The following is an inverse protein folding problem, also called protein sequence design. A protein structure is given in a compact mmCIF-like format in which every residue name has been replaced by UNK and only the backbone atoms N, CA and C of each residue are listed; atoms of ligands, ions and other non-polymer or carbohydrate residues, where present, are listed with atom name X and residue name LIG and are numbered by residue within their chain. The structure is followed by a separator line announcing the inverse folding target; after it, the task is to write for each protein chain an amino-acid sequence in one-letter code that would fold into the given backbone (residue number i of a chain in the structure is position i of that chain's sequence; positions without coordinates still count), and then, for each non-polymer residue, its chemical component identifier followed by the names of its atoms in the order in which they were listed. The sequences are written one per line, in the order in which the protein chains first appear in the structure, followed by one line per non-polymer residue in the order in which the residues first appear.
data_IF_687012781366
#
_entry.id   IF_687012781366
#
_cell.length_a   1.000
_cell.length_b   1.000
_cell.length_c   1.000
_cell.angle_alpha   90.00
_cell.angle_beta   90.00
_cell.angle_gamma   90.00
#
_symmetry.space_group_name_H-M   'P 1'
#
loop_
_entity.id
_entity.type
_entity.pdbx_description
1 polymer ?
#
# COMPACT_ATOMS: atom_id res chain seq x y z
N UNK A 1 36.56 47.94 5.07
CA UNK A 1 36.55 47.26 6.03
C UNK A 1 35.08 46.83 6.64
N UNK A 2 34.37 45.81 6.63
CA UNK A 2 33.21 45.60 7.29
C UNK A 2 32.99 43.86 6.43
N UNK A 3 33.15 42.95 7.75
CA UNK A 3 33.21 41.57 7.14
C UNK A 3 31.91 40.99 7.64
N UNK A 4 31.40 40.33 6.35
CA UNK A 4 30.29 39.58 6.33
C UNK A 4 29.65 38.73 7.31
N UNK A 5 29.04 39.11 8.34
CA UNK A 5 28.61 37.84 9.82
C UNK A 5 27.79 36.57 9.25
N UNK A 6 28.15 35.79 8.23
CA UNK A 6 27.42 34.54 7.23
C UNK A 6 28.12 33.46 7.32
N UNK A 7 29.43 34.16 7.59
CA UNK A 7 30.23 32.71 7.95
C UNK A 7 31.26 31.95 8.74
N UNK A 8 30.22 32.28 10.26
CA UNK A 8 31.28 31.84 11.64
C UNK A 8 30.03 30.63 11.86
N UNK A 9 29.11 30.11 11.10
CA UNK A 9 28.03 29.39 11.77
C UNK A 9 28.57 27.76 11.38
N UNK A 10 29.09 27.76 9.87
CA UNK A 10 29.39 26.70 9.29
C UNK A 10 30.11 25.52 9.93
N UNK A 11 31.59 26.28 10.86
CA UNK A 11 32.14 25.42 11.27
C UNK A 11 32.89 25.05 12.44
N UNK A 12 31.34 24.65 13.48
CA UNK A 12 31.59 24.36 14.73
C UNK A 12 31.35 22.99 15.43
N UNK A 13 30.55 22.19 13.84
CA UNK A 13 30.57 20.57 14.13
C UNK A 13 31.34 19.91 13.39
N UNK A 14 32.42 19.82 13.23
CA UNK A 14 33.31 19.16 12.49
C UNK A 14 34.32 18.72 14.13
N UNK A 15 33.93 17.39 14.51
CA UNK A 15 34.76 16.32 14.88
C UNK A 15 34.49 14.73 14.34
N UNK A 16 35.11 13.99 14.16
CA UNK A 16 35.62 12.71 13.74
C UNK A 16 35.34 11.84 14.63
N UNK A 17 35.20 10.84 14.43
CA UNK A 17 35.56 9.30 14.90
C UNK A 17 34.99 8.35 14.37
N UNK A 18 35.39 7.18 13.29
CA UNK A 18 35.30 5.85 13.38
C UNK A 18 34.62 5.45 14.53
N UNK A 19 33.02 4.92 13.79
CA UNK A 19 32.73 3.53 14.46
C UNK A 19 32.10 2.44 13.81
N UNK A 20 32.38 1.47 13.23
CA UNK A 20 31.65 0.66 12.37
C UNK A 20 30.38 -0.30 13.66
N UNK A 21 29.31 0.22 13.72
CA UNK A 21 28.25 -0.63 13.98
C UNK A 21 27.63 -0.62 12.55
N UNK A 22 27.48 -2.12 12.74
CA UNK A 22 26.71 -2.83 11.95
C UNK A 22 25.61 -3.01 12.70
N UNK A 23 24.44 -2.50 11.34
CA UNK A 23 23.20 -1.68 11.46
C UNK A 23 22.01 -3.00 12.15
N UNK A 24 22.08 -2.44 13.62
CA UNK A 24 21.02 -2.97 13.94
C UNK A 24 20.30 -2.07 13.95
N UNK A 25 19.18 -2.23 13.35
CA UNK A 25 18.15 -1.41 13.12
C UNK A 25 17.78 -1.03 14.64
N UNK A 26 17.27 0.29 14.59
CA UNK A 26 16.66 0.79 15.89
C UNK A 26 15.55 -0.26 16.56
N UNK A 27 14.92 -0.74 17.75
CA UNK A 27 13.91 -1.41 17.72
C UNK A 27 12.68 -0.69 17.68
N UNK A 28 11.82 -0.99 17.16
CA UNK A 28 10.37 -0.80 16.44
C UNK A 28 10.42 0.17 17.79
N UNK A 29 10.08 1.02 17.43
CA UNK A 29 9.02 1.91 18.23
C UNK A 29 7.50 1.34 18.28
N UNK A 30 6.93 0.53 19.47
CA UNK A 30 5.68 0.33 18.90
C UNK A 30 4.44 1.72 18.73
N UNK A 31 4.10 1.72 17.77
CA UNK A 31 2.78 2.73 17.40
C UNK A 31 2.46 1.78 16.24
N UNK A 32 2.16 0.49 16.06
CA UNK A 32 1.75 -0.13 15.09
C UNK A 32 0.78 0.13 14.22
N UNK A 33 1.19 1.25 13.47
CA UNK A 33 0.34 1.46 12.09
C UNK A 33 1.08 0.04 11.29
N UNK A 34 0.58 -0.75 11.08
CA UNK A 34 0.83 -1.49 10.27
C UNK A 34 0.93 -1.41 9.04
N UNK A 35 2.42 -1.45 8.36
CA UNK A 35 2.57 -1.23 6.85
C UNK A 35 1.37 -1.81 5.80
N UNK A 36 0.71 -1.06 5.46
CA UNK A 36 -0.34 -1.55 4.65
C UNK A 36 -0.08 -2.62 3.76
N UNK A 37 1.36 -2.73 2.99
CA UNK A 37 1.61 -3.65 1.89
C UNK A 37 2.52 -4.63 3.03
N UNK A 38 2.73 -4.54 4.44
CA UNK A 38 3.08 -5.36 5.17
C UNK A 38 1.91 -6.35 5.29
N UNK A 39 0.97 -5.65 5.87
CA UNK A 39 -0.32 -6.25 6.24
C UNK A 39 -1.17 -7.28 5.41
N UNK A 40 -1.07 -6.44 3.65
CA UNK A 40 -2.05 -7.39 2.37
C UNK A 40 -0.76 -8.42 1.91
N UNK A 41 0.63 -8.44 1.76
CA UNK A 41 1.45 -9.24 1.63
C UNK A 41 1.34 -10.36 3.24
N UNK A 42 1.12 -9.90 4.17
CA UNK A 42 0.85 -11.32 5.01
C UNK A 42 -1.05 -12.20 4.58
N UNK A 43 -2.03 -11.32 4.16
CA UNK A 43 -2.75 -11.60 4.25
C UNK A 43 -3.47 -12.49 2.73
N UNK A 44 -2.44 -12.08 1.31
CA UNK A 44 -1.98 -13.14 0.34
C UNK A 44 -1.48 -14.13 0.26
N UNK A 45 -2.21 -15.55 0.16
CA UNK A 45 -1.57 -16.71 0.02
C UNK A 45 -0.81 -17.01 -0.85
N UNK A 46 -0.18 -18.08 -1.20
CA UNK A 46 0.89 -18.43 -1.93
C UNK A 46 0.44 -18.39 -3.45
N UNK A 47 -1.22 -18.70 -3.45
CA UNK A 47 -1.96 -18.59 -4.80
C UNK A 47 -2.76 -17.42 -5.13
N UNK A 48 -2.43 -15.90 -4.44
CA UNK A 48 -2.83 -14.91 -4.64
C UNK A 48 -4.25 -14.98 -3.92
N UNK A 49 -4.67 -15.83 -3.12
CA UNK A 49 -6.57 -15.44 -2.26
C UNK A 49 -5.65 -14.85 -0.56
N UNK A 50 -6.53 -14.55 -0.37
CA UNK A 50 -6.79 -14.29 0.84
C UNK A 50 -7.85 -15.33 1.38
N UNK A 51 -7.64 -16.24 2.20
CA UNK A 51 -8.11 -17.66 2.44
C UNK A 51 -9.14 -17.78 1.45
N UNK A 52 -8.83 -18.23 -0.10
CA UNK A 52 -9.78 -18.36 -0.63
C UNK A 52 -11.37 -17.43 -1.09
N UNK A 53 -11.20 -16.36 -0.29
CA UNK A 53 -12.68 -15.66 0.06
C UNK A 53 -12.52 -14.26 -1.38
N UNK A 54 -13.42 -14.60 -2.36
CA UNK A 54 -13.14 -13.63 -3.18
C UNK A 54 -13.71 -12.24 -3.11
N UNK A 55 -14.50 -11.40 -2.01
CA UNK A 55 -14.49 -10.75 -1.17
C UNK A 55 -13.28 -9.82 -0.34
N UNK A 56 -12.45 -10.99 -0.02
CA UNK A 56 -11.03 -10.29 0.70
C UNK A 56 -10.37 -10.15 0.00
N UNK A 57 -10.31 -10.95 -1.06
CA UNK A 57 -9.44 -11.01 -2.00
C UNK A 57 -9.41 -9.92 -2.95
N UNK A 58 -10.78 -9.40 -3.34
CA UNK A 58 -10.92 -8.15 -3.68
C UNK A 58 -10.71 -6.98 -3.56
N UNK A 59 -10.62 -7.09 -2.06
CA UNK A 59 -10.45 -5.81 -1.17
C UNK A 59 -9.06 -5.43 -0.92
N UNK A 60 -7.93 -6.95 -0.70
CA UNK A 60 -6.68 -6.51 -0.88
C UNK A 60 -6.41 -6.01 -2.07
N UNK A 61 -6.74 -6.74 -3.37
CA UNK A 61 -6.18 -5.61 -4.73
C UNK A 61 -6.60 -4.68 -4.99
N UNK A 62 -7.79 -4.09 -3.96
CA UNK A 62 -8.41 -2.29 -4.21
C UNK A 62 -7.62 -1.91 -3.43
N UNK A 63 -6.99 -1.87 -2.30
CA UNK A 63 -6.06 -1.64 -1.25
C UNK A 63 -4.74 -1.09 -2.01
N UNK A 64 -4.32 -2.10 -2.79
CA UNK A 64 -2.94 -2.02 -3.19
C UNK A 64 -2.92 -1.56 -4.24
N UNK A 65 -4.02 -1.25 -5.12
CA UNK A 65 -4.48 -0.01 -5.93
C UNK A 65 -4.48 1.42 -5.56
N UNK A 66 -4.49 1.54 -4.59
CA UNK A 66 -4.84 2.84 -3.45
C UNK A 66 -3.85 2.76 -3.19
N UNK A 67 -3.14 1.96 -2.71
CA UNK A 67 -1.51 2.14 -2.40
C UNK A 67 -0.37 2.77 -3.75
N UNK A 68 -0.73 2.80 -4.69
CA UNK A 68 -0.23 2.75 -6.09
C UNK A 68 0.69 1.70 -6.29
N UNK A 69 0.46 0.63 -5.96
CA UNK A 69 1.14 -0.61 -6.12
C UNK A 69 1.38 -0.99 -7.32
N UNK A 70 2.74 -1.10 -8.32
CA UNK A 70 2.86 -1.28 -9.35
C UNK A 70 2.05 -2.51 -10.19
N UNK A 71 1.01 -2.39 -11.14
CA UNK A 71 0.70 -3.51 -11.77
C UNK A 71 1.45 -4.70 -12.67
N UNK A 72 2.60 -4.51 -11.98
CA UNK A 72 3.83 -6.09 -12.40
C UNK A 72 4.17 -6.53 -11.21
N UNK A 73 3.77 -5.75 -9.94
CA UNK A 73 4.29 -6.39 -8.76
C UNK A 73 3.44 -7.64 -8.48
N UNK A 74 4.41 -9.01 -8.09
CA UNK A 74 4.00 -10.15 -8.38
C UNK A 74 3.16 -10.46 -7.15
N UNK A 75 2.52 -10.19 -5.91
CA UNK A 75 1.55 -10.05 -5.48
C UNK A 75 0.24 -10.13 -5.94
N UNK A 76 0.07 -8.33 -6.91
CA UNK A 76 -0.97 -7.82 -7.31
C UNK A 76 -1.26 -9.20 -8.68
N UNK A 77 -0.36 -9.45 -9.45
CA UNK A 77 -0.54 -10.41 -10.80
C UNK A 77 -1.24 -11.54 -10.19
N UNK A 78 -0.31 -12.34 -9.00
CA UNK A 78 -1.09 -13.37 -8.14
C UNK A 78 -2.71 -13.40 -8.21
N UNK A 79 -3.06 -12.24 -7.15
CA UNK A 79 -4.09 -12.16 -6.96
C UNK A 79 -5.06 -11.46 -8.04
N UNK A 80 -4.70 -10.41 -9.36
CA UNK A 80 -5.71 -10.95 -10.29
C UNK A 80 -5.81 -12.11 -11.12
N UNK A 81 -4.97 -12.65 -11.06
CA UNK A 81 -5.09 -14.19 -11.96
C UNK A 81 -6.03 -15.11 -11.11
N UNK A 82 -5.96 -14.85 -9.96
CA UNK A 82 -6.69 -16.03 -8.70
C UNK A 82 -8.27 -15.34 -9.19
N UNK A 83 -8.28 -14.08 -9.07
CA UNK A 83 -9.66 -13.20 -8.85
C UNK A 83 -10.43 -13.46 -10.58
N UNK A 84 -9.34 -13.62 -12.24
CA UNK A 84 -10.08 -13.99 -12.62
C UNK A 84 -10.45 -15.51 -13.40
N UNK A 85 -9.79 -16.41 -12.50
CA UNK A 85 -10.33 -17.67 -11.94
C UNK A 85 -12.14 -17.71 -11.30
N UNK A 86 -13.04 -16.26 -10.94
CA UNK A 86 -13.75 -16.08 -10.16
C UNK A 86 -14.36 -15.46 -10.58
N UNK A 87 -14.24 -14.86 -11.92
CA UNK A 87 -14.61 -13.63 -12.79
C UNK A 87 -16.39 -13.14 -13.01
N UNK A 88 -16.76 -14.55 -12.38
CA UNK A 88 -18.10 -14.99 -12.16
C UNK A 88 -18.73 -14.20 -11.04
N UNK A 89 -17.83 -13.73 -9.86
CA UNK A 89 -18.13 -12.76 -9.12
C UNK A 89 -18.06 -11.43 -9.06
N UNK A 90 -19.56 -10.80 -8.64
CA UNK A 90 -19.94 -9.40 -9.47
C UNK A 90 -18.31 -8.38 -8.62
N UNK A 91 -17.62 -9.17 -7.77
CA UNK A 91 -16.37 -7.90 -6.96
C UNK A 91 -14.98 -8.69 -7.75
N UNK A 92 -15.49 -9.51 -8.17
CA UNK A 92 -13.96 -10.18 -8.85
C UNK A 92 -14.09 -8.69 -9.74
N UNK A 93 -14.87 -9.07 -10.76
CA UNK A 93 -15.17 -8.38 -11.71
C UNK A 93 -15.12 -7.10 -11.53
N UNK A 94 -15.36 -6.90 -10.89
CA UNK A 94 -15.45 -5.27 -10.85
C UNK A 94 -13.78 -4.62 -10.47
N UNK A 95 -13.12 -4.93 -9.70
CA UNK A 95 -11.84 -4.89 -9.43
C UNK A 95 -10.67 -5.34 -10.57
N UNK A 96 -10.98 -6.41 -11.10
CA UNK A 96 -10.61 -6.69 -12.57
C UNK A 96 -10.71 -5.63 -13.55
N UNK A 97 -11.92 -5.12 -13.52
CA UNK A 97 -12.26 -3.29 -14.84
C UNK A 97 -11.21 -2.66 -13.84
N UNK A 98 -10.95 -2.22 -12.77
CA UNK A 98 -10.39 -1.24 -12.39
C UNK A 98 -9.27 -1.51 -12.46
N UNK A 99 -8.01 -2.58 -12.57
CA UNK A 99 -6.70 -2.94 -13.03
C UNK A 99 -7.27 -2.66 -14.47
N UNK A 100 -7.53 -3.22 -15.38
CA UNK A 100 -7.88 -2.76 -16.75
C UNK A 100 -7.95 -1.33 -17.68
N UNK A 101 -8.63 -0.75 -16.60
CA UNK A 101 -8.79 0.90 -16.40
C UNK A 101 -7.49 1.43 -16.27
N UNK A 102 -6.69 1.24 -15.21
CA UNK A 102 -5.34 1.79 -14.71
C UNK A 102 -4.22 1.21 -16.10
N UNK A 103 -4.40 0.36 -16.19
CA UNK A 103 -3.44 -0.32 -17.33
C UNK A 103 -3.65 0.61 -18.92
N UNK A 104 -4.59 1.49 -18.92
CA UNK A 104 -5.55 2.09 -20.35
C UNK A 104 -5.14 3.43 -19.79
N UNK A 105 -4.22 4.03 -18.51
CA UNK A 105 -4.17 4.79 -17.91
C UNK A 105 -5.61 5.86 -17.29
N UNK A 106 -6.29 5.21 -16.88
CA UNK A 106 -7.72 5.75 -16.34
C UNK A 106 -7.26 5.82 -14.73
N UNK A 107 -7.71 7.18 -14.41
CA UNK A 107 -7.62 7.39 -13.00
C UNK A 107 -8.13 6.47 -12.21
N UNK A 108 -7.65 6.23 -10.52
CA UNK A 108 -7.99 5.74 -9.87
C UNK A 108 -8.82 6.46 -8.83
N UNK A 109 -10.30 6.41 -9.00
CA UNK A 109 -11.56 7.36 -8.50
C UNK A 109 -11.96 6.64 -7.98
N UNK A 110 -12.01 6.52 -6.18
CA UNK A 110 -12.75 5.46 -5.23
C UNK A 110 -14.23 6.38 -4.93
N UNK A 111 -15.00 5.37 -5.01
CA UNK A 111 -16.45 5.76 -4.98
C UNK A 111 -17.56 5.04 -4.21
N UNK A 112 -18.51 4.92 -3.95
CA UNK A 112 -19.84 4.31 -3.38
C UNK A 112 -19.95 3.31 -3.61
N UNK A 113 -19.42 2.74 -5.08
CA UNK A 113 -18.98 0.77 -5.48
C UNK A 113 -18.53 0.50 -4.76
N UNK A 114 -17.02 1.24 -4.15
CA UNK A 114 -16.15 0.43 -3.11
C UNK A 114 -16.28 -0.07 -1.95
N UNK A 115 -17.75 0.44 -1.69
CA UNK A 115 -18.32 0.18 -0.05
C UNK A 115 -18.48 -1.24 0.07
N UNK A 116 -18.90 -2.28 -0.89
CA UNK A 116 -18.46 -3.44 -0.60
C UNK A 116 -17.62 -4.79 -0.66
N UNK A 117 -16.52 -3.52 -0.97
CA UNK A 117 -15.54 -4.14 -0.51
C UNK A 117 -14.83 -4.61 1.08
N UNK A 118 -14.97 -2.95 1.63
CA UNK A 118 -15.24 -2.88 2.63
C UNK A 118 -15.46 -3.33 4.04
N UNK A 119 -16.37 -4.17 4.04
CA UNK A 119 -17.28 -5.11 4.68
C UNK A 119 -16.69 -6.35 5.23
N UNK A 120 -15.48 -6.86 4.70
CA UNK A 120 -15.49 -8.20 5.63
C UNK A 120 -14.10 -8.01 5.23
N UNK A 121 -13.29 -8.36 6.40
CA UNK A 121 -12.07 -9.13 6.65
C UNK A 121 -11.00 -7.44 7.18
N UNK A 122 -9.57 -7.79 7.60
CA UNK A 122 -8.86 -7.09 8.36
C UNK A 122 -8.48 -6.17 6.59
N UNK A 123 -8.92 -6.79 5.60
CA UNK A 123 -8.08 -6.25 4.25
C UNK A 123 -9.65 -4.90 3.59
N UNK A 124 -10.76 -5.86 4.24
CA UNK A 124 -12.12 -4.69 4.12
C UNK A 124 -12.09 -3.41 4.87
N UNK A 125 -11.24 -3.72 5.96
CA UNK A 125 -11.41 -2.45 6.99
C UNK A 125 -10.11 -1.49 6.72
N UNK A 126 -9.18 -1.90 6.20
CA UNK A 126 -8.59 -1.31 5.70
C UNK A 126 -9.02 -0.16 4.65
N UNK A 127 -9.15 -1.02 3.54
CA UNK A 127 -10.10 -0.03 2.27
C UNK A 127 -10.75 0.71 2.91
N UNK A 128 -11.78 0.80 3.87
CA UNK A 128 -12.51 1.46 4.19
C UNK A 128 -11.91 3.01 4.84
N UNK A 129 -10.87 2.98 5.72
CA UNK A 129 -9.90 3.96 6.02
C UNK A 129 -9.14 4.36 4.96
N UNK A 130 -8.72 3.71 3.74
CA UNK A 130 -7.87 4.32 2.72
C UNK A 130 -8.99 5.04 1.80
N UNK A 131 -10.44 4.95 1.27
CA UNK A 131 -11.15 5.26 1.20
C UNK A 131 -12.08 6.65 1.79
N UNK A 132 -11.72 6.59 3.31
CA UNK A 132 -12.28 8.11 3.99
C UNK A 132 -11.31 9.02 4.35
N UNK A 133 -9.86 8.18 4.15
CA UNK A 133 -8.70 9.32 4.23
C UNK A 133 -8.98 10.06 2.66
N UNK A 134 -8.62 9.62 1.35
CA UNK A 134 -9.18 9.93 0.03
C UNK A 134 -9.94 10.91 0.32
N UNK A 135 -11.22 10.88 0.76
CA UNK A 135 -12.50 11.98 0.79
C UNK A 135 -11.62 13.33 1.07
N UNK A 136 -10.96 13.39 2.36
CA UNK A 136 -10.61 14.74 3.01
C UNK A 136 -9.50 15.20 2.36
N UNK A 137 -8.67 14.89 1.55
CA UNK A 137 -8.06 15.95 0.74
C UNK A 137 -8.44 15.83 -0.83
#
# INVERSE_FOLDING_TARGET
MARNPLHALLSALGLSSGVKLRGKRPPAAVGATDDPHRLLGASLGPDGSVEGDVARTAAAVACLLLLQTPLHDPQLVRARRWLKAHEHDALAGFVLGLCAGLESGAPLTPGPTWLPLGVRGPEGRLLHQLLTRTREG
#
